data_IF_252941978518
#
_entry.id   IF_252941978518
#
_cell.length_a   1.000
_cell.length_b   1.000
_cell.length_c   1.000
_cell.angle_alpha   90.00
_cell.angle_beta   90.00
_cell.angle_gamma   90.00
#
_symmetry.space_group_name_H-M   'P 1'
#
loop_
_entity.id
_entity.type
_entity.pdbx_description
1 polymer ?
#
# COMPACT_ATOMS: atom_id res chain seq x y z
N UNK A 1 5.60 6.46 5.35
CA UNK A 1 4.75 7.50 5.57
C UNK A 1 3.28 7.29 5.14
N UNK A 2 1.79 7.75 6.25
CA UNK A 2 0.47 7.59 5.77
C UNK A 2 0.09 8.54 4.70
N UNK A 3 -0.44 8.18 3.80
CA UNK A 3 -1.39 8.95 3.29
C UNK A 3 -2.46 8.66 3.89
N UNK A 4 -3.20 9.58 4.76
CA UNK A 4 -4.88 9.77 5.11
C UNK A 4 -5.60 10.52 3.95
N UNK A 5 -6.03 9.33 2.98
CA UNK A 5 -6.50 10.19 2.14
C UNK A 5 -8.19 10.51 2.86
N UNK A 6 -8.49 11.53 2.50
CA UNK A 6 -10.12 11.85 2.58
C UNK A 6 -10.63 12.98 1.81
N UNK A 7 -11.07 12.60 0.45
CA UNK A 7 -12.17 13.02 -0.15
C UNK A 7 -12.72 14.09 0.86
N UNK A 8 -12.95 15.43 0.83
CA UNK A 8 -13.91 16.49 0.83
C UNK A 8 -13.59 17.82 0.52
N UNK A 9 -13.78 18.74 -0.12
CA UNK A 9 -13.06 20.06 -0.67
C UNK A 9 -12.29 21.11 -0.21
N UNK A 10 -12.17 21.99 -0.60
CA UNK A 10 -11.23 22.93 -0.89
C UNK A 10 -10.71 23.74 -0.02
N UNK A 11 -9.43 23.70 0.90
CA UNK A 11 -8.19 24.21 1.03
C UNK A 11 -7.29 24.50 1.66
N UNK A 12 -6.44 24.84 0.33
CA UNK A 12 -5.13 25.10 -0.30
C UNK A 12 -4.55 26.01 1.09
N UNK A 13 -3.46 24.75 2.21
CA UNK A 13 -2.67 24.98 2.95
C UNK A 13 -1.66 25.02 2.85
N UNK A 14 -0.76 25.71 1.82
CA UNK A 14 0.55 25.89 1.51
C UNK A 14 1.60 25.36 3.18
N UNK A 15 2.02 24.43 3.10
CA UNK A 15 3.37 23.98 3.59
C UNK A 15 4.52 23.97 2.88
N UNK A 16 5.84 24.92 2.83
CA UNK A 16 7.10 24.42 1.99
C UNK A 16 7.55 23.57 2.27
N UNK A 17 7.85 21.94 2.05
CA UNK A 17 8.39 20.98 2.78
C UNK A 17 9.78 20.72 1.49
N UNK A 18 11.11 20.22 2.53
CA UNK A 18 12.34 19.90 1.32
C UNK A 18 11.99 18.55 0.45
N UNK A 19 12.86 18.57 -0.38
CA UNK A 19 12.64 17.95 -1.86
C UNK A 19 12.95 16.52 -1.75
N UNK A 20 13.25 15.86 -0.53
CA UNK A 20 13.68 14.62 -0.42
C UNK A 20 13.33 13.65 -0.56
N UNK A 21 11.55 13.57 -0.14
CA UNK A 21 10.63 12.86 -0.14
C UNK A 21 9.87 13.25 -0.85
N UNK A 22 9.06 13.36 -2.19
CA UNK A 22 8.20 13.53 -2.43
C UNK A 22 6.61 12.90 -2.04
N UNK A 23 5.63 13.45 -1.71
CA UNK A 23 4.04 12.86 -2.26
C UNK A 23 4.00 12.63 -3.75
N UNK A 24 3.96 11.53 -4.36
CA UNK A 24 3.86 11.80 -6.18
C UNK A 24 2.02 11.71 -6.18
N UNK A 25 1.52 11.43 -4.75
CA UNK A 25 -0.34 11.52 -4.83
C UNK A 25 -0.29 12.62 -4.05
N UNK A 26 -1.11 14.05 -4.78
CA UNK A 26 -1.56 15.12 -4.32
C UNK A 26 -2.76 14.64 -2.83
N UNK A 27 -2.48 14.97 -1.97
CA UNK A 27 -3.92 15.21 -1.13
C UNK A 27 -5.10 15.42 -2.25
N UNK A 28 -6.23 14.80 -2.42
CA UNK A 28 -7.31 14.80 -3.39
C UNK A 28 -7.14 13.79 -5.00
N UNK A 29 -6.27 13.52 -4.80
CA UNK A 29 -5.87 12.61 -5.89
C UNK A 29 -6.40 11.64 -6.08
N UNK A 30 -7.60 10.73 -7.03
CA UNK A 30 -8.70 9.62 -6.97
C UNK A 30 -7.93 8.39 -7.84
N UNK A 31 -7.14 8.02 -7.16
CA UNK A 31 -6.04 7.20 -6.96
C UNK A 31 -7.10 5.83 -7.80
N UNK A 32 -8.43 5.64 -7.76
CA UNK A 32 -9.19 4.44 -8.55
C UNK A 32 -9.13 5.14 -9.96
N UNK A 33 -8.98 6.56 -9.99
CA UNK A 33 -8.85 6.82 -11.60
C UNK A 33 -7.61 6.82 -12.15
N UNK A 34 -6.67 7.33 -11.35
CA UNK A 34 -5.37 7.74 -11.50
C UNK A 34 -4.95 5.88 -11.94
N UNK A 35 -5.57 4.67 -11.50
CA UNK A 35 -5.31 3.67 -11.77
C UNK A 35 -6.57 3.00 -12.40
N UNK A 36 -7.24 2.82 -13.39
CA UNK A 36 -8.14 1.97 -13.61
C UNK A 36 -8.82 0.76 -13.79
N UNK A 37 -7.31 0.33 -14.51
CA UNK A 37 -7.17 -1.57 -14.60
C UNK A 37 -6.45 -2.21 -13.73
N UNK A 38 -6.08 -1.67 -12.69
CA UNK A 38 -4.98 -2.23 -11.69
C UNK A 38 -5.95 -2.86 -10.88
N UNK A 39 -5.24 -4.59 -10.93
CA UNK A 39 -5.78 -5.76 -9.64
C UNK A 39 -4.41 -6.13 -8.98
N UNK A 40 -4.77 -5.79 -7.65
CA UNK A 40 -3.94 -5.87 -6.44
C UNK A 40 -4.27 -7.60 -6.13
N UNK A 41 -3.61 -8.51 -6.06
CA UNK A 41 -3.56 -10.24 -5.31
C UNK A 41 -3.52 -9.87 -4.09
N UNK A 42 -4.45 -10.13 -2.63
CA UNK A 42 -4.46 -10.00 -1.42
C UNK A 42 -3.72 -11.18 -0.83
N UNK A 43 -2.57 -10.52 -0.17
CA UNK A 43 -1.57 -11.51 0.75
C UNK A 43 -2.23 -12.95 0.85
N UNK A 44 -1.54 -13.86 0.45
CA UNK A 44 -2.43 -15.82 0.76
C UNK A 44 -1.35 -16.25 0.20
N UNK A 45 -1.71 -17.80 0.60
CA UNK A 45 -1.06 -18.93 0.42
C UNK A 45 -0.63 -19.63 -1.01
N UNK A 46 0.09 -20.32 -1.50
CA UNK A 46 -0.05 -20.82 -2.47
C UNK A 46 -1.29 -21.37 -3.01
N UNK A 47 -1.85 -22.29 -2.15
CA UNK A 47 -2.80 -23.55 -2.51
C UNK A 47 -4.40 -22.75 -2.03
N UNK A 48 -4.40 -20.80 -1.03
CA UNK A 48 -5.14 -20.48 -1.59
C UNK A 48 -5.34 -20.04 -2.73
N UNK A 49 -4.57 -19.47 -3.16
CA UNK A 49 -4.21 -18.86 -4.79
C UNK A 49 -5.01 -19.89 -5.39
N UNK A 50 -4.51 -21.05 -5.34
CA UNK A 50 -5.21 -22.18 -6.03
C UNK A 50 -6.51 -22.46 -6.13
N UNK A 51 -7.00 -22.46 -4.96
CA UNK A 51 -8.43 -22.58 -4.84
C UNK A 51 -9.43 -21.72 -5.43
N UNK A 52 -9.02 -20.47 -5.25
CA UNK A 52 -9.45 -18.96 -5.47
C UNK A 52 -9.47 -19.14 -7.58
N UNK A 53 -8.52 -19.40 -7.92
CA UNK A 53 -8.31 -19.38 -9.37
C UNK A 53 -7.37 -18.06 -9.76
N UNK A 54 -6.55 -18.08 -8.57
CA UNK A 54 -5.67 -16.56 -8.13
C UNK A 54 -6.73 -15.29 -8.42
N UNK A 55 -7.39 -15.43 -7.67
CA UNK A 55 -8.43 -14.12 -7.79
C UNK A 55 -7.50 -12.85 -7.30
N UNK A 56 -8.21 -11.63 -8.24
CA UNK A 56 -7.26 -10.34 -7.37
C UNK A 56 -8.63 -9.19 -7.44
N UNK A 57 -7.96 -8.00 -6.50
CA UNK A 57 -9.03 -7.32 -6.33
C UNK A 57 -8.54 -5.85 -6.96
N UNK A 58 -9.83 -5.11 -7.74
CA UNK A 58 -9.65 -4.42 -7.61
C UNK A 58 -9.55 -2.74 -7.07
N UNK A 59 -9.09 -1.60 -7.42
CA UNK A 59 -8.99 -0.97 -7.01
C UNK A 59 -10.17 -0.28 -6.16
N UNK A 60 -11.37 -0.32 -6.85
CA UNK A 60 -12.55 0.13 -6.66
C UNK A 60 -13.26 -0.64 -6.02
N UNK A 61 -13.22 -2.43 -5.86
CA UNK A 61 -13.39 -3.23 -4.58
C UNK A 61 -12.76 -2.97 -3.27
N UNK A 62 -11.55 -2.27 -3.15
CA UNK A 62 -10.37 -2.13 -2.01
C UNK A 62 -10.97 -0.99 -1.33
N UNK A 63 -11.93 0.32 -2.02
CA UNK A 63 -12.26 1.58 -1.78
C UNK A 63 -13.94 1.92 -1.46
N UNK A 64 -14.50 0.08 -1.79
CA UNK A 64 -16.03 0.71 -2.33
C UNK A 64 -16.46 0.78 -0.87
N UNK A 65 -16.76 2.14 -0.23
CA UNK A 65 -17.93 2.64 0.87
C UNK A 65 -16.35 2.27 2.26
N UNK A 66 -15.41 2.69 1.62
CA UNK A 66 -14.47 2.34 3.03
C UNK A 66 -13.59 4.08 2.80
N UNK A 67 -13.18 4.60 4.64
CA UNK A 67 -11.67 4.99 4.25
C UNK A 67 -10.93 4.34 4.84
N UNK A 68 -10.53 4.83 3.71
CA UNK A 68 -8.77 3.33 3.55
C UNK A 68 -8.04 4.46 3.63
N UNK A 69 -6.40 3.53 4.89
CA UNK A 69 -5.63 4.05 4.57
C UNK A 69 -4.29 3.34 4.24
N UNK A 70 -3.84 3.95 2.74
CA UNK A 70 -3.03 2.72 2.14
C UNK A 70 -1.49 3.51 2.10
N UNK A 71 -0.88 2.77 1.85
CA UNK A 71 0.49 2.97 2.10
C UNK A 71 1.50 1.83 1.16
N UNK A 72 2.64 2.34 0.81
CA UNK A 72 3.32 1.76 -0.11
C UNK A 72 4.70 1.48 0.56
N UNK A 73 5.76 0.27 0.04
CA UNK A 73 6.85 0.59 0.78
C UNK A 73 7.66 -0.27 -0.05
N UNK A 74 9.24 -0.04 0.01
CA UNK A 74 10.16 -0.70 -1.48
C UNK A 74 10.24 -2.36 -1.39
N UNK A 75 10.07 -2.95 -0.25
CA UNK A 75 9.97 -4.34 -0.66
C UNK A 75 9.61 -5.14 0.74
N UNK A 76 8.56 -6.51 0.67
CA UNK A 76 8.85 -7.22 2.04
C UNK A 76 10.08 -7.54 2.34
N UNK A 77 10.27 -7.79 3.45
CA UNK A 77 11.70 -8.28 4.47
C UNK A 77 12.96 -7.58 4.11
N UNK A 78 12.76 -6.21 3.87
CA UNK A 78 13.56 -4.90 3.43
C UNK A 78 14.03 -3.93 5.26
N UNK A 79 14.94 -3.89 4.71
CA UNK A 79 15.50 -3.00 6.48
C UNK A 79 14.45 -2.33 7.76
N UNK A 80 14.08 -1.03 6.55
CA UNK A 80 13.42 0.01 7.60
C UNK A 80 11.77 -0.60 7.60
N UNK A 81 11.58 -0.78 6.33
CA UNK A 81 10.23 -0.89 5.90
C UNK A 81 10.34 -2.02 7.44
N UNK A 82 10.42 -3.45 7.52
CA UNK A 82 10.33 -4.29 8.25
C UNK A 82 10.27 -3.77 9.79
N UNK A 83 11.61 -3.20 10.08
CA UNK A 83 11.70 -2.85 11.38
C UNK A 83 10.49 -1.15 11.79
N UNK A 84 10.43 -0.64 11.05
CA UNK A 84 9.23 0.92 11.39
C UNK A 84 8.49 1.25 10.61
N UNK A 85 7.72 1.08 9.17
CA UNK A 85 6.76 0.95 8.79
C UNK A 85 5.88 0.42 9.42
N UNK A 86 5.64 -0.69 9.00
CA UNK A 86 4.78 -1.74 9.36
C UNK A 86 4.33 -1.50 10.68
N UNK A 87 5.53 -1.43 11.98
CA UNK A 87 4.93 -1.43 12.69
C UNK A 87 3.84 -0.24 13.94
N UNK A 88 5.06 0.92 13.15
CA UNK A 88 4.15 2.22 13.40
C UNK A 88 2.68 2.23 13.09
N UNK A 89 2.29 1.32 11.83
CA UNK A 89 0.75 1.64 11.85
C UNK A 89 -0.44 0.75 12.64
N UNK A 90 0.61 -0.31 12.96
CA UNK A 90 -0.29 -1.52 14.19
C UNK A 90 -0.61 -0.75 15.54
N UNK A 91 0.99 0.21 15.65
CA UNK A 91 0.75 0.93 16.59
C UNK A 91 -0.66 2.32 16.85
N UNK A 92 -0.71 2.57 15.69
CA UNK A 92 -1.82 3.27 15.71
C UNK A 92 -2.62 3.22 15.06
N UNK A 93 -3.08 2.03 14.59
CA UNK A 93 -4.34 1.37 14.36
C UNK A 93 -5.70 1.61 14.85
N UNK A 94 -5.52 1.77 16.54
CA UNK A 94 -6.72 2.40 17.12
C UNK A 94 -7.03 3.98 16.41
N UNK A 95 -6.07 4.71 16.38
CA UNK A 95 -6.02 6.08 16.35
C UNK A 95 -6.53 6.74 14.29
N UNK A 96 -6.67 5.86 13.52
CA UNK A 96 -7.02 5.26 12.78
C UNK A 96 -8.80 4.80 12.65
N UNK A 97 -8.45 4.12 13.42
CA UNK A 97 -10.28 3.79 13.56
C UNK A 97 -11.33 5.19 14.29
N UNK A 98 -10.65 5.45 15.25
CA UNK A 98 -10.88 6.46 16.07
C UNK A 98 -11.20 7.55 15.32
N UNK A 99 -10.31 8.08 13.87
CA UNK A 99 -10.53 9.17 12.86
C UNK A 99 -11.53 8.44 11.79
N UNK A 100 -12.09 7.07 12.00
CA UNK A 100 -13.52 6.56 10.80
C UNK A 100 -12.40 5.90 9.69
N UNK A 101 -11.10 5.69 9.48
CA UNK A 101 -10.70 4.61 8.94
C UNK A 101 -11.46 2.98 9.27
N UNK A 102 -12.02 2.58 7.87
CA UNK A 102 -12.53 1.31 8.31
C UNK A 102 -11.17 -0.10 7.71
N UNK A 103 -10.33 0.45 7.26
CA UNK A 103 -9.33 -0.86 6.92
C UNK A 103 -7.83 -0.09 6.91
N UNK A 104 -6.78 -0.50 6.26
CA UNK A 104 -5.37 -0.30 7.11
C UNK A 104 -5.06 -0.89 5.50
N UNK A 105 -4.52 -0.30 4.51
CA UNK A 105 -3.64 -1.02 3.55
C UNK A 105 -2.08 -1.17 3.36
N UNK A 106 -1.68 -2.31 3.28
CA UNK A 106 -0.35 -2.24 3.15
C UNK A 106 0.32 -3.14 0.99
N UNK A 107 0.34 -1.99 0.42
CA UNK A 107 0.86 -2.77 -1.36
C UNK A 107 2.29 -2.44 -1.06
N UNK A 108 3.39 -3.60 -2.14
CA UNK A 108 4.47 -3.60 -2.34
C UNK A 108 4.40 -4.48 -3.45
N UNK A 109 5.63 -4.01 -4.45
CA UNK A 109 6.05 -4.71 -5.36
C UNK A 109 6.39 -6.02 -5.05
N UNK A 110 5.76 -7.10 -5.07
CA UNK A 110 6.01 -8.35 -4.24
C UNK A 110 5.02 -9.30 -4.56
N UNK A 111 5.21 -10.35 -4.83
CA UNK A 111 4.14 -11.20 -5.16
C UNK A 111 3.15 -11.34 -4.02
N UNK A 112 2.12 -11.96 -4.03
CA UNK A 112 1.35 -12.57 -2.65
C UNK A 112 1.54 -13.02 -1.89
N UNK A 113 2.57 -14.12 -1.85
CA UNK A 113 3.07 -15.34 -1.22
C UNK A 113 3.75 -14.69 -0.19
N UNK A 114 5.07 -13.67 -1.00
CA UNK A 114 5.85 -13.30 -0.12
C UNK A 114 5.34 -11.91 0.96
N UNK A 115 4.43 -11.46 0.46
CA UNK A 115 3.74 -10.95 1.35
C UNK A 115 2.92 -11.47 2.27
N UNK A 116 2.32 -12.25 2.20
CA UNK A 116 1.57 -13.12 3.11
C UNK A 116 2.88 -13.56 4.03
N UNK A 117 3.64 -14.59 3.57
CA UNK A 117 4.80 -15.36 4.64
C UNK A 117 5.50 -13.48 5.45
N UNK A 118 5.59 -12.76 4.53
CA UNK A 118 6.02 -11.44 5.37
C UNK A 118 5.27 -11.15 6.56
N UNK A 119 3.74 -10.51 6.19
CA UNK A 119 2.68 -10.46 7.20
C UNK A 119 2.63 -11.24 8.30
N UNK A 120 3.20 -12.13 8.11
CA UNK A 120 3.24 -13.48 8.99
C UNK A 120 4.04 -12.62 9.64
N UNK A 121 5.16 -12.90 9.83
CA UNK A 121 6.36 -12.51 10.28
C UNK A 121 7.01 -11.43 11.59
N UNK A 122 5.47 -10.21 10.87
CA UNK A 122 5.23 -9.10 11.53
C UNK A 122 4.42 -9.26 12.46
N UNK A 123 3.41 -10.30 12.71
CA UNK A 123 2.04 -10.57 13.63
C UNK A 123 1.30 -9.58 13.06
N UNK A 124 1.00 -9.23 11.75
CA UNK A 124 0.42 -7.96 11.35
C UNK A 124 -1.42 -8.20 11.02
N UNK A 125 -1.26 -9.28 10.15
CA UNK A 125 -2.07 -9.65 9.62
C UNK A 125 -4.16 -9.44 9.94
N UNK A 126 -3.70 -9.09 11.32
CA UNK A 126 -5.09 -8.83 12.04
C UNK A 126 -5.64 -7.46 12.21
N UNK A 127 -4.24 -6.37 11.78
CA UNK A 127 -4.92 -5.38 11.45
C UNK A 127 -4.31 -4.46 10.44
N UNK A 128 -3.72 -5.33 9.34
CA UNK A 128 -3.03 -4.58 8.59
C UNK A 128 -3.52 -5.16 7.05
N UNK A 129 -4.35 -5.17 5.96
CA UNK A 129 -4.28 -5.99 5.07
C UNK A 129 -3.32 -5.81 4.13
N UNK A 130 -2.27 -6.74 3.64
CA UNK A 130 -1.22 -6.74 2.78
C UNK A 130 -1.91 -7.48 1.16
N UNK A 131 -1.40 -6.49 0.50
CA UNK A 131 -0.83 -6.60 -1.34
C UNK A 131 0.02 -6.89 -2.32
N UNK A 132 0.30 -7.54 -3.05
CA UNK A 132 1.02 -7.71 -3.97
C UNK A 132 0.74 -6.72 -4.83
N UNK A 133 1.98 -6.15 -5.30
CA UNK A 133 1.71 -5.79 -6.45
C UNK A 133 2.54 -5.88 -7.41
N UNK A 134 2.39 -7.35 -8.11
CA UNK A 134 3.56 -8.25 -8.38
C UNK A 134 4.29 -7.69 -9.63
N UNK A 135 3.52 -6.76 -10.27
CA UNK A 135 3.68 -6.62 -12.06
C UNK A 135 4.60 -5.13 -12.12
N UNK A 136 4.46 -4.67 -10.58
CA UNK A 136 4.54 -3.20 -10.41
C UNK A 136 3.57 -1.81 -11.04
N UNK A 137 2.15 -2.34 -11.65
CA UNK A 137 1.97 -1.87 -12.69
C UNK A 137 0.70 -0.45 -11.72
N UNK A 138 1.28 -0.71 -10.02
CA UNK A 138 0.00 -0.25 -9.72
C UNK A 138 0.58 1.06 -9.02
N UNK A 139 2.26 0.73 -8.31
CA UNK A 139 3.11 2.11 -8.26
C UNK A 139 3.45 2.84 -9.62
N UNK A 140 4.07 1.97 -10.83
CA UNK A 140 3.96 2.88 -12.00
C UNK A 140 2.97 3.76 -12.49
N UNK A 141 1.81 3.66 -12.58
CA UNK A 141 0.36 4.28 -12.71
C UNK A 141 0.30 5.19 -12.15
N UNK A 142 1.00 5.08 -10.67
CA UNK A 142 0.71 6.82 -9.86
C UNK A 142 1.93 7.38 -9.86
N UNK A 143 3.42 7.21 -10.61
CA UNK A 143 4.45 7.87 -10.55
C UNK A 143 4.86 7.46 -9.30
N UNK A 144 5.52 6.39 -8.81
CA UNK A 144 5.56 6.12 -7.40
C UNK A 144 6.00 4.80 -7.84
N UNK A 145 6.77 4.57 -8.63
CA UNK A 145 8.39 3.58 -8.91
C UNK A 145 9.79 4.02 -8.84
N UNK A 146 10.57 3.37 -8.12
CA UNK A 146 11.84 3.77 -7.46
C UNK A 146 12.75 2.62 -8.52
N UNK A 147 13.69 2.80 -9.23
CA UNK A 147 14.66 1.70 -10.06
C UNK A 147 15.67 1.31 -8.42
N UNK A 148 15.85 0.47 -7.84
CA UNK A 148 16.50 -0.45 -6.93
C UNK A 148 16.91 -1.53 -7.45
N UNK A 149 17.79 -1.56 -8.88
CA UNK A 149 18.18 -2.56 -9.41
C UNK A 149 19.83 -2.33 -8.78
N UNK A 150 20.54 -1.16 -8.25
CA UNK A 150 21.68 -0.92 -7.37
C UNK A 150 21.38 -1.92 -6.42
N UNK A 151 20.43 -2.22 -5.72
CA UNK A 151 20.17 -2.95 -4.34
C UNK A 151 19.67 -4.37 -4.96
N UNK A 152 19.94 -4.81 -6.15
CA UNK A 152 19.24 -5.97 -6.85
C UNK A 152 17.71 -6.20 -6.36
N UNK A 153 16.79 -5.54 -6.33
CA UNK A 153 15.05 -5.27 -6.11
C UNK A 153 14.74 -4.99 -7.64
N UNK A 154 15.25 -4.32 -8.70
CA UNK A 154 14.51 -4.00 -9.64
C UNK A 154 13.82 -2.80 -9.58
N UNK A 155 13.05 -2.44 -10.40
CA UNK A 155 11.94 -1.75 -10.32
C UNK A 155 10.87 -1.95 -8.73
N UNK A 156 10.46 -0.43 -8.20
CA UNK A 156 9.69 -0.99 -6.82
C UNK A 156 9.27 0.60 -6.20
N UNK A 157 8.63 -0.33 -5.19
CA UNK A 157 7.27 1.04 -4.73
C UNK A 157 8.65 2.33 -4.21
N UNK A 158 7.93 3.48 -3.70
CA UNK A 158 9.03 4.81 -3.38
C UNK A 158 9.04 4.86 -1.92
#
# INVERSE_FOLDING_TARGET
MAALLRQVGPAVCRFSWNPIRGFAASVGTDIVNAAPDVKLPKARSWDEGVSSQFATTTLSELFRGKKVVLFGLPGAFTGVCSAQHVPSYLKNAEKFKEKGVDSIVCVSVNDPYVMNGWADKLQAKEVIEFYGDFDGRFHKSLELDLDLSAALLGPRSQ
#
